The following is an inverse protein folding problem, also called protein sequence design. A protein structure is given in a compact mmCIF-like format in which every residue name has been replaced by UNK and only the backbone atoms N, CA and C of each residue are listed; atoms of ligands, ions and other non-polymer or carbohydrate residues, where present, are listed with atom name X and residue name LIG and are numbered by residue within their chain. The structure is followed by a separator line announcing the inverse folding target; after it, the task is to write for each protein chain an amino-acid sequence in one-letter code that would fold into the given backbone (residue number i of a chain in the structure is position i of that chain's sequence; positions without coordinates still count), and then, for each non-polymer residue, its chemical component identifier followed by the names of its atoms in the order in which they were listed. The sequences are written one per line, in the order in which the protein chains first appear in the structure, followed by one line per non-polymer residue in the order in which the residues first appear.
data_IF_076428770875
#
_entry.id   IF_076428770875
#
_cell.length_a   1.000
_cell.length_b   1.000
_cell.length_c   1.000
_cell.angle_alpha   90.00
_cell.angle_beta   90.00
_cell.angle_gamma   90.00
#
_symmetry.space_group_name_H-M   'P 1'
#
loop_
_entity.id
_entity.type
_entity.pdbx_description
1 polymer ?
#
# COMPACT_ATOMS: atom_id res chain seq x y z
N UNK A 1 8.78 -1.55 38.76
CA UNK A 1 9.41 -0.72 38.27
C UNK A 1 8.78 0.79 38.75
N UNK A 2 7.75 0.98 39.00
CA UNK A 2 6.59 2.58 38.99
C UNK A 2 7.28 2.94 40.48
N UNK A 3 6.84 1.89 41.29
CA UNK A 3 6.69 2.18 42.56
C UNK A 3 8.08 2.24 42.91
N UNK A 4 9.08 1.75 42.51
CA UNK A 4 10.63 2.00 43.15
C UNK A 4 10.61 3.69 42.28
N UNK A 5 10.85 4.09 40.93
CA UNK A 5 10.45 4.92 40.33
C UNK A 5 9.92 6.68 41.19
N UNK A 6 9.02 6.18 41.60
CA UNK A 6 8.28 7.25 43.01
C UNK A 6 9.12 7.37 44.23
N UNK A 7 9.62 5.77 44.86
CA UNK A 7 10.82 6.29 45.96
C UNK A 7 11.65 6.79 46.08
N UNK A 8 11.89 6.64 44.22
CA UNK A 8 13.77 7.29 43.93
C UNK A 8 13.60 9.03 43.78
N UNK A 9 12.21 9.41 43.17
CA UNK A 9 11.57 10.83 43.16
C UNK A 9 11.68 11.35 44.35
N UNK A 10 10.94 10.49 45.36
CA UNK A 10 11.07 11.30 46.90
C UNK A 10 12.17 11.16 47.23
N UNK A 11 12.89 10.42 47.52
CA UNK A 11 14.49 10.77 47.91
C UNK A 11 15.37 12.01 47.14
N UNK A 12 15.33 11.84 45.91
CA UNK A 12 16.03 12.91 44.91
C UNK A 12 15.70 14.59 45.84
N UNK A 13 13.80 14.12 45.45
CA UNK A 13 13.45 15.63 46.13
C UNK A 13 14.03 16.03 47.45
N UNK A 14 13.96 15.17 48.12
CA UNK A 14 14.29 15.53 49.34
C UNK A 14 15.36 16.13 49.81
N UNK A 15 16.69 15.44 48.75
CA UNK A 15 18.09 15.53 48.75
C UNK A 15 18.19 17.00 48.19
N UNK A 16 17.57 16.95 46.86
CA UNK A 16 18.01 18.71 45.94
C UNK A 16 17.07 19.50 46.65
N UNK A 17 16.54 19.21 48.11
CA UNK A 17 15.51 20.03 48.83
C UNK A 17 14.40 20.91 47.85
N UNK A 18 13.66 20.09 47.49
CA UNK A 18 12.82 20.83 46.13
C UNK A 18 11.85 20.86 46.62
N UNK A 19 11.10 22.07 46.63
CA UNK A 19 9.83 22.53 47.34
C UNK A 19 8.39 21.49 46.93
N UNK A 20 7.24 21.24 47.43
CA UNK A 20 6.48 20.84 47.07
C UNK A 20 5.62 20.77 45.72
N UNK A 21 5.94 22.26 45.37
CA UNK A 21 5.12 23.09 44.30
C UNK A 21 6.34 23.44 43.42
N UNK A 22 7.48 22.98 43.29
CA UNK A 22 8.55 23.42 42.08
C UNK A 22 8.47 22.33 41.77
N UNK A 23 9.23 22.38 39.97
CA UNK A 23 9.79 21.27 39.45
C UNK A 23 10.77 20.83 39.38
N UNK A 24 10.60 19.31 38.96
CA UNK A 24 11.80 18.64 39.56
C UNK A 24 12.99 18.65 38.61
N UNK A 25 14.29 18.99 39.62
CA UNK A 25 15.39 19.25 38.35
C UNK A 25 16.32 18.24 37.93
N UNK A 26 15.38 17.08 37.88
CA UNK A 26 15.83 15.92 37.57
C UNK A 26 14.64 15.12 37.11
N UNK A 27 15.07 13.91 35.87
CA UNK A 27 14.41 12.90 35.18
C UNK A 27 14.83 11.94 35.27
N UNK A 28 13.64 10.54 35.46
CA UNK A 28 13.95 9.82 35.78
C UNK A 28 13.48 8.98 34.42
N UNK A 29 14.25 8.32 33.83
CA UNK A 29 13.91 7.21 31.99
C UNK A 29 13.72 6.02 32.81
N UNK A 30 13.14 5.48 32.84
CA UNK A 30 12.75 4.06 32.82
C UNK A 30 12.84 3.26 31.26
N UNK A 31 13.16 1.75 31.38
CA UNK A 31 13.94 1.16 30.47
C UNK A 31 12.33 1.16 29.46
N UNK A 32 10.95 1.22 30.11
CA UNK A 32 9.87 0.99 29.48
C UNK A 32 9.40 2.53 28.37
N UNK A 33 10.42 3.19 28.78
CA UNK A 33 9.82 4.86 28.52
C UNK A 33 10.72 4.75 27.00
N UNK A 34 11.82 4.11 27.23
CA UNK A 34 12.90 4.07 25.86
C UNK A 34 11.98 2.91 25.22
N UNK A 35 11.65 1.83 25.35
CA UNK A 35 10.82 0.63 24.27
C UNK A 35 9.33 1.81 23.88
N UNK A 36 8.99 2.48 24.85
CA UNK A 36 7.56 3.54 24.00
C UNK A 36 7.74 4.38 23.58
N UNK A 37 9.06 5.39 23.56
CA UNK A 37 9.82 6.21 22.44
C UNK A 37 10.16 5.55 21.03
N UNK A 38 11.30 4.03 21.44
CA UNK A 38 11.21 3.38 20.15
C UNK A 38 9.78 2.71 19.32
N UNK A 39 8.56 2.48 20.03
CA UNK A 39 7.74 1.87 19.31
C UNK A 39 6.66 3.45 18.73
N UNK A 40 6.63 4.38 19.55
CA UNK A 40 6.37 5.58 18.89
C UNK A 40 7.24 6.01 17.49
N UNK A 41 8.21 6.20 17.29
CA UNK A 41 9.29 6.15 16.24
C UNK A 41 9.33 5.59 15.31
N UNK A 42 8.88 3.72 15.66
CA UNK A 42 8.66 2.99 14.59
C UNK A 42 7.15 2.86 14.11
N UNK A 43 6.30 3.59 14.71
CA UNK A 43 4.57 4.06 14.29
C UNK A 43 5.02 5.14 13.44
N UNK A 44 5.42 6.43 13.73
CA UNK A 44 5.70 7.01 12.75
C UNK A 44 6.48 6.76 11.22
N UNK A 45 7.01 6.15 11.30
CA UNK A 45 7.87 6.02 10.04
C UNK A 45 7.27 5.03 9.38
N UNK A 46 6.36 3.91 10.17
CA UNK A 46 5.27 3.06 9.50
C UNK A 46 4.39 3.47 8.59
N UNK A 47 3.85 4.45 9.61
CA UNK A 47 2.63 5.77 8.92
C UNK A 47 3.22 6.47 7.25
N UNK A 48 4.66 7.08 8.09
CA UNK A 48 5.02 7.88 6.76
C UNK A 48 4.99 6.81 5.55
N UNK A 49 6.38 6.08 5.55
CA UNK A 49 6.26 4.78 4.24
C UNK A 49 5.21 3.85 4.07
N UNK A 50 3.91 3.72 5.13
CA UNK A 50 2.44 3.58 4.03
C UNK A 50 1.88 4.74 3.29
N UNK A 51 2.10 6.17 3.57
CA UNK A 51 1.20 7.10 3.18
C UNK A 51 2.42 7.16 1.97
N UNK A 52 4.01 7.01 1.14
CA UNK A 52 4.65 6.95 0.29
C UNK A 52 3.75 5.87 -0.38
N UNK A 53 3.79 4.57 0.23
CA UNK A 53 3.23 3.43 -0.88
C UNK A 53 1.91 3.84 -1.46
N UNK A 54 1.01 4.03 -0.19
CA UNK A 54 -0.50 4.68 -1.24
C UNK A 54 -0.09 5.55 -2.11
N UNK A 55 0.78 6.78 -2.03
CA UNK A 55 0.92 7.44 -3.35
C UNK A 55 1.38 6.70 -4.58
N UNK A 56 2.24 6.09 -4.01
CA UNK A 56 2.72 5.01 -5.40
C UNK A 56 1.96 4.43 -5.95
N UNK A 57 0.72 3.62 -4.96
CA UNK A 57 0.05 2.78 -5.76
C UNK A 57 -1.14 3.44 -6.39
N UNK A 58 -1.42 5.04 -5.81
CA UNK A 58 -2.10 5.87 -7.01
C UNK A 58 -2.27 6.10 -8.22
N UNK A 59 -0.58 6.23 -8.29
CA UNK A 59 0.06 6.43 -9.35
C UNK A 59 0.17 5.68 -10.34
N UNK A 60 0.72 4.04 -9.90
CA UNK A 60 0.35 3.42 -10.43
C UNK A 60 -0.82 2.36 -10.97
N UNK A 61 -2.01 2.94 -10.16
CA UNK A 61 -3.45 2.40 -10.44
C UNK A 61 -4.05 3.70 -11.80
N UNK A 62 -3.77 4.69 -11.65
CA UNK A 62 -3.75 5.67 -13.17
C UNK A 62 -2.93 5.30 -13.76
N UNK A 63 -1.73 4.44 -13.94
CA UNK A 63 -1.31 4.09 -15.05
C UNK A 63 -1.70 2.83 -15.47
N UNK A 64 -2.09 2.13 -14.92
CA UNK A 64 -2.89 1.01 -15.11
C UNK A 64 -4.69 1.46 -15.89
N UNK A 65 -5.12 2.44 -15.81
CA UNK A 65 -6.15 2.83 -16.30
C UNK A 65 -6.05 3.69 -17.81
N UNK A 66 -4.69 4.57 -17.72
CA UNK A 66 -4.25 4.54 -18.93
C UNK A 66 -3.98 3.79 -20.09
N UNK A 67 -3.09 3.22 -19.62
CA UNK A 67 -2.64 2.02 -20.68
C UNK A 67 -4.05 1.08 -21.15
N UNK A 68 -5.49 0.76 -20.11
CA UNK A 68 -6.30 -0.11 -20.62
C UNK A 68 -7.37 0.92 -21.13
N UNK A 69 -7.17 2.74 -21.25
CA UNK A 69 -8.00 3.41 -22.11
C UNK A 69 -7.29 3.29 -23.72
N UNK A 70 -6.35 3.44 -23.34
CA UNK A 70 -5.28 3.09 -25.24
C UNK A 70 -5.69 1.89 -25.31
N UNK A 71 -5.84 0.55 -24.92
CA UNK A 71 -6.16 -0.69 -25.24
C UNK A 71 -7.41 -0.69 -25.70
N UNK A 72 -8.72 0.19 -25.12
CA UNK A 72 -9.81 0.05 -25.54
C UNK A 72 -10.12 0.51 -26.63
N UNK A 73 -9.27 1.86 -26.66
CA UNK A 73 -9.32 2.39 -27.98
C UNK A 73 -8.67 1.98 -29.01
N UNK A 74 -7.46 1.41 -29.26
CA UNK A 74 -7.02 0.75 -29.98
C UNK A 74 -8.14 -0.34 -30.54
N UNK A 75 -8.66 -1.00 -29.72
CA UNK A 75 -9.53 -2.21 -29.83
C UNK A 75 -11.03 -1.97 -30.06
N UNK A 76 -11.42 -0.44 -30.39
CA UNK A 76 -12.68 0.03 -30.90
C UNK A 76 -13.33 -1.19 -31.82
N UNK A 77 -13.39 -0.94 -33.05
CA UNK A 77 -13.32 -2.00 -34.18
C UNK A 77 -13.91 -3.39 -33.35
N UNK A 78 -13.14 -3.90 -32.58
CA UNK A 78 -12.94 -5.73 -32.18
C UNK A 78 -13.87 -5.77 -31.38
N UNK A 79 -14.33 -4.58 -30.27
CA UNK A 79 -15.35 -4.39 -29.50
C UNK A 79 -16.62 -4.25 -30.51
N UNK A 80 -16.71 -4.21 -31.30
CA UNK A 80 -18.23 -3.40 -32.35
C UNK A 80 -18.53 -4.39 -32.33
N UNK A 81 -17.53 -5.39 -33.26
CA UNK A 81 -17.90 -6.71 -34.07
C UNK A 81 -18.34 -7.78 -33.17
N UNK A 82 -17.27 -7.63 -31.88
CA UNK A 82 -18.03 -8.84 -30.75
C UNK A 82 -19.99 -8.05 -30.25
N UNK A 83 -19.73 -7.17 -30.35
CA UNK A 83 -21.11 -6.67 -29.93
C UNK A 83 -22.35 -6.37 -30.99
N UNK A 84 -21.79 -6.30 -32.02
CA UNK A 84 -22.94 -6.83 -33.29
C UNK A 84 -23.48 -8.17 -33.51
N UNK A 85 -22.37 -8.93 -33.25
CA UNK A 85 -22.61 -10.44 -32.83
C UNK A 85 -23.14 -11.04 -32.23
N UNK A 86 -23.62 -10.19 -31.32
CA UNK A 86 -24.46 -10.52 -30.00
C UNK A 86 -24.06 -10.49 -28.69
N UNK A 87 -22.58 -10.27 -28.15
CA UNK A 87 -21.82 -9.99 -26.81
C UNK A 87 -22.67 -8.72 -26.14
N UNK A 88 -22.91 -8.94 -24.76
CA UNK A 88 -23.49 -8.45 -23.80
C UNK A 88 -22.68 -7.45 -23.23
N UNK A 89 -23.24 -6.10 -22.67
CA UNK A 89 -22.20 -5.40 -22.25
C UNK A 89 -21.41 -5.61 -21.00
N UNK A 90 -21.87 -6.95 -20.36
CA UNK A 90 -21.54 -7.37 -19.16
C UNK A 90 -20.37 -8.07 -19.41
N UNK A 91 -20.46 -8.85 -20.38
CA UNK A 91 -19.05 -9.69 -20.98
C UNK A 91 -18.22 -9.23 -21.68
N UNK A 92 -18.32 -7.68 -22.02
CA UNK A 92 -17.10 -6.70 -22.76
C UNK A 92 -16.70 -6.54 -21.33
N UNK A 93 -17.25 -6.06 -20.69
CA UNK A 93 -17.31 -5.24 -19.18
C UNK A 93 -16.32 -6.10 -18.42
N UNK A 94 -16.34 -7.57 -18.10
CA UNK A 94 -15.82 -8.58 -17.26
C UNK A 94 -14.63 -8.93 -18.11
N UNK A 95 -14.36 -9.16 -19.26
CA UNK A 95 -13.15 -9.22 -19.79
C UNK A 95 -12.09 -8.08 -19.75
N UNK A 96 -12.82 -6.91 -19.90
CA UNK A 96 -11.57 -5.72 -19.74
C UNK A 96 -11.17 -5.95 -17.95
N UNK A 97 -12.17 -6.24 -17.30
CA UNK A 97 -11.98 -5.79 -15.73
C UNK A 97 -10.73 -7.39 -15.19
N UNK A 98 -11.00 -8.09 -15.82
CA UNK A 98 -10.44 -9.23 -16.17
C UNK A 98 -8.61 -8.81 -16.43
N UNK A 99 -8.68 -8.55 -17.58
CA UNK A 99 -7.60 -8.23 -18.00
C UNK A 99 -6.53 -6.73 -17.02
N UNK A 100 -7.43 -5.96 -16.47
CA UNK A 100 -6.85 -4.80 -15.62
C UNK A 100 -6.70 -5.84 -14.28
N UNK A 101 -7.28 -6.32 -13.53
CA UNK A 101 -6.88 -7.04 -12.30
C UNK A 101 -5.34 -8.19 -12.79
N UNK A 102 -5.29 -9.00 -13.99
CA UNK A 102 -4.08 -9.96 -14.34
C UNK A 102 -3.09 -8.71 -14.91
N UNK A 103 -2.92 -7.41 -15.19
CA UNK A 103 -2.19 -6.61 -15.50
C UNK A 103 -1.39 -6.37 -13.83
N UNK A 104 -2.49 -6.02 -12.83
CA UNK A 104 -2.16 -5.32 -11.79
C UNK A 104 -1.29 -6.47 -10.68
N UNK A 105 -1.89 -8.21 -11.21
CA UNK A 105 -1.47 -9.00 -10.67
C UNK A 105 -0.18 -9.45 -11.07
N UNK A 106 0.89 -9.12 -11.79
CA UNK A 106 1.70 -9.67 -13.04
C UNK A 106 2.76 -8.11 -12.16
N UNK A 107 2.06 -6.94 -11.83
CA UNK A 107 3.14 -5.88 -11.26
C UNK A 107 3.36 -6.10 -9.60
N UNK A 108 2.11 -6.64 -9.12
CA UNK A 108 2.55 -7.23 -7.69
C UNK A 108 3.19 -8.72 -7.70
N UNK A 109 3.46 -9.09 -8.51
CA UNK A 109 3.84 -10.18 -8.39
C UNK A 109 5.47 -10.13 -8.83
N UNK A 110 6.30 -9.14 -9.46
CA UNK A 110 6.96 -8.62 -9.71
C UNK A 110 7.54 -7.67 -8.44
N UNK A 111 6.77 -6.97 -7.73
CA UNK A 111 7.44 -6.19 -7.06
C UNK A 111 6.93 -6.53 -5.48
N UNK A 112 6.77 -8.19 -5.29
CA UNK A 112 6.78 -9.30 -4.09
C UNK A 112 8.22 -9.94 -4.25
N UNK A 113 8.56 -9.80 -5.38
CA UNK A 113 9.88 -10.24 -6.42
C UNK A 113 11.43 -9.73 -6.13
N UNK A 114 10.79 -8.36 -6.27
CA UNK A 114 11.75 -7.14 -5.88
C UNK A 114 12.15 -7.06 -4.33
N UNK A 115 10.98 -6.42 -3.74
CA UNK A 115 10.87 -6.06 -2.29
C UNK A 115 11.17 -7.44 -1.58
N UNK A 116 10.75 -8.91 -2.14
CA UNK A 116 11.94 -9.96 -1.46
C UNK A 116 13.46 -9.64 -1.58
N UNK A 117 14.06 -9.45 -2.69
CA UNK A 117 15.59 -9.39 -2.71
C UNK A 117 16.03 -7.88 -2.29
N UNK A 118 15.02 -7.05 -1.89
CA UNK A 118 16.07 -6.08 -1.84
C UNK A 118 16.12 -6.60 -0.19
N UNK A 119 15.22 -6.62 0.54
CA UNK A 119 14.98 -7.23 1.87
C UNK A 119 16.30 -8.61 2.40
N UNK A 120 16.60 -8.65 1.60
CA UNK A 120 17.67 -10.29 1.67
C UNK A 120 19.11 -9.33 1.48
N UNK A 121 18.75 -8.21 0.45
CA UNK A 121 20.49 -7.34 0.49
C UNK A 121 20.89 -6.89 1.78
N UNK A 122 19.04 -6.03 2.08
CA UNK A 122 19.52 -5.23 3.28
C UNK A 122 20.41 -6.14 4.83
N UNK A 123 19.44 -7.01 5.12
CA UNK A 123 19.64 -8.28 5.89
C UNK A 123 21.00 -8.42 6.11
N UNK A 124 21.86 -8.53 4.12
CA UNK A 124 23.64 -9.03 4.20
C UNK A 124 24.31 -8.29 4.73
N UNK A 125 23.67 -6.58 4.23
CA UNK A 125 24.45 -5.71 4.67
C UNK A 125 24.64 -5.40 5.93
N UNK A 126 23.61 -5.64 6.86
CA UNK A 126 23.55 -5.02 8.29
C UNK A 126 23.28 -6.32 9.09
N UNK A 127 24.51 -6.60 9.74
CA UNK A 127 24.93 -7.72 10.52
C UNK A 127 23.82 -7.55 11.81
N UNK A 128 22.92 -7.10 12.18
CA UNK A 128 22.10 -6.73 13.35
C UNK A 128 20.43 -7.04 12.60
N UNK A 129 20.15 -6.93 11.59
CA UNK A 129 18.77 -6.35 10.82
C UNK A 129 18.31 -7.76 10.34
N UNK A 130 17.09 -8.40 10.91
CA UNK A 130 16.46 -9.63 10.33
C UNK A 130 15.08 -8.90 9.59
N UNK A 131 15.63 -9.12 8.61
CA UNK A 131 14.41 -8.78 7.79
C UNK A 131 13.32 -10.24 7.13
N UNK A 132 11.88 -10.08 7.75
CA UNK A 132 11.46 -11.71 7.18
C UNK A 132 10.36 -11.23 6.48
N UNK A 133 9.91 -11.76 5.46
CA UNK A 133 8.82 -11.51 4.14
C UNK A 133 7.65 -12.91 4.66
N UNK A 134 6.47 -12.63 5.44
CA UNK A 134 5.59 -13.61 5.99
C UNK A 134 4.50 -13.85 4.86
N UNK A 135 3.92 -14.86 4.94
CA UNK A 135 3.25 -14.99 4.18
C UNK A 135 1.95 -14.13 4.10
N UNK A 136 1.21 -13.07 4.97
CA UNK A 136 0.63 -12.05 5.44
C UNK A 136 1.14 -10.88 4.61
N UNK A 137 2.17 -10.89 4.51
CA UNK A 137 2.95 -9.57 3.74
C UNK A 137 2.12 -9.96 2.45
N UNK A 138 2.64 -11.13 1.89
CA UNK A 138 2.63 -11.56 0.67
C UNK A 138 0.56 -11.80 0.24
N UNK A 139 0.43 -11.94 1.11
CA UNK A 139 -1.24 -12.33 0.87
C UNK A 139 -1.90 -10.90 0.83
N UNK A 140 -1.63 -9.89 1.54
CA UNK A 140 -2.07 -8.53 2.01
C UNK A 140 -1.13 -7.88 0.75
N UNK A 141 -0.12 -7.80 -0.05
CA UNK A 141 0.19 -7.31 -1.32
C UNK A 141 -0.46 -7.43 -2.21
N UNK A 142 -0.95 -8.82 -2.95
CA UNK A 142 -1.64 -9.88 -3.72
C UNK A 142 -3.06 -9.26 -3.64
N UNK A 143 -3.37 -9.03 -2.19
CA UNK A 143 -4.88 -8.36 -2.51
C UNK A 143 -5.13 -7.21 -2.50
N UNK A 144 -4.03 -6.07 -2.52
CA UNK A 144 -3.89 -4.73 -2.82
C UNK A 144 -3.77 -4.62 -4.34
N UNK A 145 -3.23 -5.55 -4.73
CA UNK A 145 -2.88 -5.64 -5.96
C UNK A 145 -4.07 -5.66 -7.31
N UNK A 146 -4.28 -6.61 -6.66
CA UNK A 146 -6.14 -7.17 -7.32
C UNK A 146 -7.09 -6.01 -7.36
N UNK A 147 -7.40 -5.36 -5.99
CA UNK A 147 -7.93 -4.18 -5.64
C UNK A 147 -7.54 -3.17 -6.18
N UNK A 148 -6.53 -2.62 -6.52
CA UNK A 148 -6.14 -1.76 -7.35
C UNK A 148 -6.57 -1.50 -9.04
N UNK A 149 -6.07 -2.69 -9.43
CA UNK A 149 -6.62 -3.54 -10.81
C UNK A 149 -8.19 -3.53 -11.09
N UNK A 150 -9.04 -3.94 -10.02
CA UNK A 150 -10.02 -3.86 -10.05
C UNK A 150 -11.13 -2.39 -10.12
N UNK A 151 -10.29 -1.67 -8.83
CA UNK A 151 -10.65 -0.16 -8.93
C UNK A 151 -10.26 0.35 -10.10
N UNK A 152 -9.38 0.73 -10.78
CA UNK A 152 -8.85 1.39 -12.00
C UNK A 152 -8.73 0.95 -13.12
N UNK A 153 -9.86 -0.48 -13.30
CA UNK A 153 -9.97 -1.37 -14.48
C UNK A 153 -11.70 -0.87 -14.40
N UNK A 154 -12.44 -0.33 -13.65
CA UNK A 154 -13.59 -0.32 -13.89
C UNK A 154 -13.81 0.82 -14.82
N UNK A 155 -13.46 1.96 -14.98
CA UNK A 155 -13.77 2.68 -15.55
C UNK A 155 -13.35 2.74 -17.38
N UNK A 156 -12.21 2.30 -17.38
CA UNK A 156 -11.66 1.55 -18.81
C UNK A 156 -12.90 0.79 -19.49
N UNK A 157 -13.10 -0.83 -18.59
CA UNK A 157 -13.97 -1.53 -19.05
C UNK A 157 -15.36 -1.19 -19.05
N UNK A 158 -16.03 0.29 -18.45
CA UNK A 158 -17.49 0.52 -18.39
C UNK A 158 -17.24 1.36 -19.83
N UNK A 159 -16.07 2.10 -20.29
CA UNK A 159 -16.20 2.71 -21.48
C UNK A 159 -16.11 1.42 -22.27
N UNK A 160 -15.77 0.67 -22.44
CA UNK A 160 -15.92 -0.41 -23.67
C UNK A 160 -16.84 -0.95 -23.57
N UNK A 161 -17.29 -1.10 -22.32
CA UNK A 161 -19.30 -1.89 -22.79
C UNK A 161 -19.88 -0.74 -23.03
N UNK A 162 -19.57 0.70 -22.78
CA UNK A 162 -20.95 1.48 -23.53
C UNK A 162 -20.72 1.94 -25.08
N UNK A 163 -19.20 1.02 -25.68
CA UNK A 163 -19.07 1.80 -27.00
C UNK A 163 -20.57 1.46 -28.10
N UNK A 164 -21.14 2.19 -28.87
CA UNK A 164 -21.86 1.74 -30.00
C UNK A 164 -21.47 1.15 -30.82
N UNK A 165 -21.87 -0.25 -31.20
CA UNK A 165 -21.10 -1.16 -32.26
C UNK A 165 -21.45 -0.32 -33.81
N UNK A 166 -22.02 0.91 -34.23
CA UNK A 166 -22.39 1.49 -35.83
C UNK A 166 -21.05 2.42 -35.16
N UNK A 167 -20.79 3.06 -34.61
CA UNK A 167 -19.79 4.44 -34.02
C UNK A 167 -18.49 3.21 -34.10
N UNK A 168 -18.40 2.10 -33.81
CA UNK A 168 -16.88 1.56 -33.50
C UNK A 168 -16.69 0.45 -34.75
N UNK A 169 -17.76 0.70 -35.34
CA UNK A 169 -17.16 0.08 -36.79
C UNK A 169 -16.68 1.07 -37.85
N UNK A 170 -17.29 2.13 -37.70
CA UNK A 170 -16.73 3.04 -38.69
C UNK A 170 -15.41 3.85 -38.31
N UNK A 171 -15.13 3.34 -37.31
CA UNK A 171 -13.76 4.03 -36.87
C UNK A 171 -12.74 3.46 -37.08
N UNK A 172 -11.52 4.57 -38.44
CA UNK A 172 -10.89 4.24 -39.09
C UNK A 172 -9.68 4.62 -37.93
#
# INVERSE_FOLDING_TARGET
IDRAADEITQVLRQRHKIAFRDDDDFSIIKQSDIVAIAGDITGVLTTFLGSIAAISLLVGGIGIMNIMLVSVTERTREIGIRKAVGAKKRDIRAQFLVEAIILSLIGGLIGIVLGSIGSQVIAGLAENLTTVVTWDTILLATGFSAAVGLFFGIYPASRAATLNPIDALRYE
#
